data_IF_368338869791
#
_entry.id   IF_368338869791
#
_cell.length_a   1.000
_cell.length_b   1.000
_cell.length_c   1.000
_cell.angle_alpha   90.00
_cell.angle_beta   90.00
_cell.angle_gamma   90.00
#
_symmetry.space_group_name_H-M   'P 1'
#
loop_
_entity.id
_entity.type
_entity.pdbx_description
1 polymer ?
#
# COMPACT_ATOMS: atom_id res chain seq x y z
N UNK A 1 34.91 3.90 12.74
CA UNK A 1 34.04 3.26 13.58
C UNK A 1 32.80 2.87 12.69
N UNK A 2 32.66 3.58 11.37
CA UNK A 2 31.47 3.28 11.24
C UNK A 2 30.77 2.26 10.31
N UNK A 3 31.55 1.73 9.40
CA UNK A 3 31.27 0.66 8.00
C UNK A 3 30.70 -0.69 8.97
N UNK A 4 31.63 -0.46 9.96
CA UNK A 4 31.24 -2.36 11.13
C UNK A 4 29.67 -2.07 11.38
N UNK A 5 29.33 -0.88 12.07
CA UNK A 5 27.98 -0.85 12.63
C UNK A 5 26.68 -0.81 11.28
N UNK A 6 27.48 -0.25 10.54
CA UNK A 6 26.44 -0.19 9.51
C UNK A 6 25.59 -1.53 8.60
N UNK A 7 26.80 -2.51 8.61
CA UNK A 7 26.68 -4.07 7.84
C UNK A 7 26.44 -4.74 8.90
N UNK A 8 26.51 -4.40 10.17
CA UNK A 8 25.85 -5.27 11.86
C UNK A 8 24.23 -5.05 11.32
N UNK A 9 23.84 -4.12 11.36
CA UNK A 9 22.27 -3.35 10.93
C UNK A 9 21.59 -3.91 9.87
N UNK A 10 22.18 -3.69 8.40
CA UNK A 10 21.47 -4.32 7.62
C UNK A 10 22.34 -5.98 7.63
N UNK A 11 22.65 -6.98 8.19
CA UNK A 11 22.91 -8.20 8.38
C UNK A 11 21.41 -8.37 9.31
N UNK A 12 21.48 -7.68 10.07
CA UNK A 12 20.30 -7.82 11.34
C UNK A 12 18.52 -7.99 10.71
N UNK A 13 18.50 -6.50 9.99
CA UNK A 13 17.18 -6.60 9.17
C UNK A 13 17.04 -7.58 8.09
N UNK A 14 17.58 -8.43 7.82
CA UNK A 14 17.09 -9.41 6.97
C UNK A 14 17.23 -11.13 7.80
N UNK A 15 17.35 -11.07 8.70
CA UNK A 15 17.35 -12.13 9.67
C UNK A 15 16.07 -11.65 10.81
N UNK A 16 15.76 -10.35 10.81
CA UNK A 16 14.47 -10.84 11.58
C UNK A 16 13.30 -11.56 11.02
N UNK A 17 12.61 -12.30 11.81
CA UNK A 17 11.67 -13.40 11.53
C UNK A 17 10.11 -12.33 11.01
N UNK A 18 9.21 -12.38 10.17
CA UNK A 18 8.38 -11.84 9.93
C UNK A 18 7.72 -11.49 11.13
N UNK A 19 7.42 -11.90 12.07
CA UNK A 19 7.06 -11.62 13.50
C UNK A 19 7.53 -10.14 14.03
N UNK A 20 8.69 -9.92 13.66
CA UNK A 20 9.93 -8.80 14.31
C UNK A 20 9.59 -7.44 14.03
N UNK A 21 8.76 -6.84 12.87
CA UNK A 21 9.02 -5.71 12.63
C UNK A 21 7.98 -4.91 13.43
N UNK A 22 7.82 -5.23 14.79
CA UNK A 22 7.13 -4.37 15.89
C UNK A 22 7.56 -2.73 16.22
N UNK A 23 7.28 -2.03 16.73
CA UNK A 23 7.87 -0.72 16.98
C UNK A 23 8.95 -0.80 18.14
N UNK A 24 8.33 -1.68 19.19
CA UNK A 24 9.25 -1.88 20.13
C UNK A 24 10.64 -2.49 19.57
N UNK A 25 10.86 -3.47 18.57
CA UNK A 25 11.50 -4.35 18.08
C UNK A 25 12.66 -3.13 17.40
N UNK A 26 12.21 -2.30 16.37
CA UNK A 26 12.15 -1.34 15.38
C UNK A 26 12.86 0.21 16.33
N UNK A 27 12.72 -0.12 17.87
CA UNK A 27 13.08 1.62 18.66
C UNK A 27 14.80 0.87 18.96
N UNK A 28 14.91 -0.34 18.79
CA UNK A 28 16.27 -1.10 19.13
C UNK A 28 16.83 -0.65 18.60
N UNK A 29 16.51 -0.63 17.02
CA UNK A 29 17.11 -0.38 15.74
C UNK A 29 17.59 1.42 15.46
N UNK A 30 16.15 1.86 15.95
CA UNK A 30 16.24 3.36 15.55
C UNK A 30 16.18 3.99 16.50
N UNK A 31 16.79 4.25 17.47
CA UNK A 31 16.62 4.76 18.72
C UNK A 31 15.98 6.11 18.74
N UNK A 32 16.31 6.90 17.75
CA UNK A 32 16.36 8.37 17.66
C UNK A 32 14.96 8.58 16.86
N UNK A 33 14.33 7.39 16.50
CA UNK A 33 12.59 7.90 16.16
C UNK A 33 11.58 8.24 16.88
N UNK A 34 10.65 8.92 16.93
CA UNK A 34 9.58 9.14 17.76
C UNK A 34 8.32 7.98 17.43
N UNK A 35 7.76 7.47 18.92
CA UNK A 35 7.01 6.53 18.85
C UNK A 35 5.89 6.40 17.31
N UNK A 36 5.83 7.58 16.28
CA UNK A 36 4.53 8.26 15.55
C UNK A 36 5.39 7.33 14.13
N UNK A 37 6.74 7.71 14.58
CA UNK A 37 8.08 7.37 13.20
C UNK A 37 8.02 6.07 13.41
N UNK A 38 8.25 5.55 14.29
CA UNK A 38 8.44 3.89 14.29
C UNK A 38 6.88 3.36 13.66
N UNK A 39 6.02 3.43 14.75
CA UNK A 39 4.58 3.08 13.67
C UNK A 39 4.76 3.37 11.98
N UNK A 40 5.04 4.40 11.72
CA UNK A 40 5.14 4.49 10.46
C UNK A 40 5.76 3.43 9.12
N UNK A 41 6.94 3.10 10.37
CA UNK A 41 8.05 2.40 9.75
C UNK A 41 7.44 0.89 9.94
N UNK A 42 6.94 0.28 10.70
CA UNK A 42 6.48 -0.88 10.95
C UNK A 42 5.62 -1.12 10.08
N UNK A 43 4.56 -0.40 9.46
CA UNK A 43 3.22 -0.06 8.80
C UNK A 43 3.73 -0.25 7.66
N UNK A 44 4.69 0.47 6.88
CA UNK A 44 5.24 0.34 5.82
C UNK A 44 6.00 -1.01 5.33
N UNK A 45 6.99 -1.28 6.20
CA UNK A 45 7.90 -2.85 6.60
C UNK A 45 6.50 -3.51 6.15
N UNK A 46 5.29 -3.87 6.81
CA UNK A 46 4.47 -4.22 6.71
C UNK A 46 3.54 -4.52 5.43
N UNK A 47 3.38 -3.63 4.69
CA UNK A 47 2.64 -3.39 2.89
C UNK A 47 4.06 -3.85 2.21
N UNK A 48 4.83 -3.28 2.25
CA UNK A 48 6.45 -4.05 1.62
C UNK A 48 6.48 -5.47 1.58
N UNK A 49 5.67 -6.02 2.39
CA UNK A 49 5.51 -7.78 2.87
C UNK A 49 4.79 -8.07 2.11
N UNK A 50 3.35 -7.80 1.96
CA UNK A 50 1.66 -7.91 1.80
C UNK A 50 2.19 -7.95 0.36
N UNK A 51 2.46 -6.55 -0.45
CA UNK A 51 2.09 -6.43 -1.58
C UNK A 51 3.26 -6.27 -2.65
N UNK A 52 3.86 -5.96 -3.73
CA UNK A 52 4.62 -6.21 -4.71
C UNK A 52 4.93 -4.81 -4.68
N UNK A 53 4.93 -3.82 -3.18
CA UNK A 53 5.60 -2.68 -4.09
C UNK A 53 6.80 -1.70 -3.53
N UNK A 54 7.44 -0.81 -4.15
CA UNK A 54 8.77 -0.57 -3.86
C UNK A 54 8.73 0.74 -3.07
N UNK A 55 9.34 1.38 -2.43
CA UNK A 55 9.88 2.33 -1.38
C UNK A 55 9.27 3.70 -2.46
N UNK A 56 9.64 3.94 -3.27
CA UNK A 56 8.92 5.12 -4.25
C UNK A 56 7.30 4.98 -4.10
N UNK A 57 6.67 3.97 -4.72
CA UNK A 57 5.72 4.17 -4.60
C UNK A 57 4.72 3.98 -2.84
N UNK A 58 5.44 3.59 -2.18
CA UNK A 58 4.63 3.84 -0.90
C UNK A 58 5.04 5.15 -0.15
N UNK A 59 5.86 6.04 -0.83
CA UNK A 59 5.81 7.83 -0.38
C UNK A 59 4.21 8.32 -1.17
N UNK A 60 4.04 7.68 -2.21
CA UNK A 60 3.11 7.83 -2.93
C UNK A 60 1.06 7.28 -1.99
N UNK A 61 1.40 6.64 -1.10
CA UNK A 61 0.36 5.71 -0.40
C UNK A 61 -0.29 7.06 0.61
N UNK A 62 -2.14 7.04 1.07
CA UNK A 62 -2.31 7.87 1.54
C UNK A 62 -2.57 7.23 2.79
N UNK A 63 -1.77 6.95 4.03
CA UNK A 63 -1.70 6.46 5.35
C UNK A 63 -3.13 6.71 6.13
N UNK A 64 -3.80 7.40 6.15
CA UNK A 64 -4.79 7.76 6.84
C UNK A 64 -6.40 7.90 5.98
N UNK A 65 -6.08 6.74 5.34
CA UNK A 65 -7.41 6.82 4.76
C UNK A 65 -7.92 5.00 4.49
N UNK A 66 -7.97 4.52 5.95
CA UNK A 66 -8.39 3.27 5.92
C UNK A 66 -10.04 3.40 6.25
N UNK A 67 -10.79 3.63 5.08
CA UNK A 67 -12.08 3.57 4.82
C UNK A 67 -12.83 3.05 3.84
N UNK A 68 -12.42 4.19 2.65
CA UNK A 68 -12.80 3.22 1.10
C UNK A 68 -11.56 2.56 0.66
N UNK A 69 -10.44 2.82 1.06
CA UNK A 69 -8.70 1.88 0.17
C UNK A 69 -8.43 0.26 1.05
N UNK A 70 -9.20 0.12 2.46
CA UNK A 70 -9.07 -1.03 3.14
C UNK A 70 -9.65 -2.28 2.27
N UNK A 71 -9.37 -1.87 0.64
CA UNK A 71 -10.02 -3.54 0.01
C UNK A 71 -9.31 -4.63 0.37
N UNK A 72 -9.59 -5.57 0.59
CA UNK A 72 -9.33 -7.38 1.03
C UNK A 72 -8.30 -6.96 -0.39
N UNK A 73 -7.78 -8.24 -0.19
CA UNK A 73 -6.65 -8.46 -1.57
C UNK A 73 -6.96 -8.98 -2.95
N UNK A 74 -7.51 -7.69 -3.37
CA UNK A 74 -8.16 -7.57 -4.69
C UNK A 74 -7.39 -8.56 -5.93
N UNK A 75 -7.89 -9.78 -6.45
CA UNK A 75 -7.25 -10.17 -7.56
C UNK A 75 -7.48 -9.93 -8.65
N UNK A 76 -8.72 -9.33 -8.91
CA UNK A 76 -9.32 -8.76 -9.90
C UNK A 76 -11.16 -8.16 -9.67
N UNK A 77 -10.82 -6.79 -11.04
CA UNK A 77 -11.56 -5.95 -10.53
C UNK A 77 -12.55 -5.57 -12.28
N UNK A 78 -13.92 -5.60 -12.36
CA UNK A 78 -14.76 -4.84 -13.54
C UNK A 78 -15.53 -4.00 -13.58
N UNK A 79 -16.07 -3.01 -14.04
CA UNK A 79 -16.77 -1.98 -14.10
C UNK A 79 -17.76 -2.28 -14.88
N UNK A 80 -18.85 -1.70 -14.72
CA UNK A 80 -19.81 -1.67 -15.94
C UNK A 80 -19.17 -0.37 -17.02
N UNK A 81 -18.61 0.99 -16.47
CA UNK A 81 -17.80 1.79 -17.07
C UNK A 81 -16.58 2.44 -16.55
N UNK A 82 -15.69 2.97 -17.07
CA UNK A 82 -14.83 3.82 -16.51
C UNK A 82 -14.70 5.50 -17.37
N UNK A 83 -14.19 6.13 -16.21
CA UNK A 83 -13.81 7.44 -16.94
C UNK A 83 -12.74 7.41 -17.99
N UNK A 84 -12.74 8.16 -19.15
CA UNK A 84 -11.57 8.30 -20.17
C UNK A 84 -10.29 8.93 -19.33
N UNK A 85 -9.45 8.03 -19.37
CA UNK A 85 -8.09 9.10 -19.16
C UNK A 85 -7.62 9.96 -20.08
N UNK A 86 -7.57 10.94 -19.35
CA UNK A 86 -7.03 12.45 -20.23
C UNK A 86 -5.29 12.87 -20.37
N UNK A 87 -4.58 12.30 -18.95
CA UNK A 87 -3.58 12.33 -18.96
C UNK A 87 -2.99 11.49 -18.40
N UNK A 88 -1.39 11.46 -19.06
CA UNK A 88 -0.61 10.29 -18.69
C UNK A 88 0.25 10.46 -17.33
N UNK A 89 -0.18 9.43 -16.44
CA UNK A 89 0.19 8.99 -14.99
C UNK A 89 -1.41 9.44 -13.82
N UNK A 90 -2.33 9.91 -14.68
CA UNK A 90 -3.74 9.21 -14.26
C UNK A 90 -4.82 8.51 -15.08
N UNK A 91 -5.22 7.56 -14.13
CA UNK A 91 -5.86 6.40 -14.73
C UNK A 91 -6.98 6.38 -14.11
N UNK A 92 -7.96 5.86 -14.72
CA UNK A 92 -9.78 5.51 -14.12
C UNK A 92 -10.00 4.54 -14.15
N UNK A 93 -8.94 3.30 -14.23
CA UNK A 93 -9.62 2.08 -14.59
C UNK A 93 -10.06 1.23 -13.75
N UNK A 94 -11.10 0.13 -13.58
CA UNK A 94 -11.32 -0.68 -12.20
C UNK A 94 -10.74 -1.23 -11.74
N UNK A 95 -9.30 -1.65 -11.97
CA UNK A 95 -8.35 -2.34 -11.34
C UNK A 95 -8.39 -1.32 -10.37
N UNK A 96 -8.05 0.27 -10.18
CA UNK A 96 -7.26 1.02 -9.31
C UNK A 96 -8.24 1.18 -8.35
N UNK A 97 -9.64 0.96 -7.98
CA UNK A 97 -10.86 0.81 -7.39
C UNK A 97 -10.33 0.50 -5.65
N UNK A 98 -9.18 -0.38 -5.64
CA UNK A 98 -8.34 -0.46 -4.18
C UNK A 98 -6.41 -0.35 -4.29
N UNK A 99 -6.62 0.72 -5.19
CA UNK A 99 -5.14 1.31 -5.59
C UNK A 99 -4.98 2.66 -4.23
N UNK A 100 -4.20 2.28 -3.67
CA UNK A 100 -3.59 3.33 -2.30
C UNK A 100 -2.55 4.80 -2.93
N UNK A 101 -2.72 5.17 -4.17
CA UNK A 101 -1.71 6.36 -5.23
C UNK A 101 -2.89 6.99 -5.17
N UNK A 102 -2.25 8.21 -4.76
CA UNK A 102 -3.08 9.11 -4.99
C UNK A 102 -3.36 10.05 -6.27
N UNK A 103 -2.60 9.38 -7.14
CA UNK A 103 -2.75 10.00 -8.66
C UNK A 103 -4.03 8.95 -9.50
N UNK A 104 -4.30 7.89 -8.99
CA UNK A 104 -4.85 7.10 -9.53
C UNK A 104 -6.26 6.34 -9.11
N UNK A 105 -7.55 6.00 -9.37
CA UNK A 105 -8.63 5.14 -8.99
C UNK A 105 -9.26 4.95 -9.95
N UNK A 106 -10.41 3.93 -9.35
CA UNK A 106 -11.69 3.85 -10.61
C UNK A 106 -13.02 5.17 -10.35
N UNK A 107 -13.07 5.43 -11.47
CA UNK A 107 -13.81 6.69 -11.68
C UNK A 107 -14.57 6.14 -12.52
N UNK A 108 -16.82 5.96 -12.86
CA UNK A 108 -17.26 6.08 -13.28
C UNK A 108 -17.49 6.88 -15.08
N UNK A 109 -17.58 6.20 -15.45
CA UNK A 109 -17.56 6.91 -17.49
C UNK A 109 -18.71 7.78 -17.98
N UNK A 110 -19.94 7.47 -16.77
CA UNK A 110 -21.32 8.15 -17.38
C UNK A 110 -21.77 9.01 -17.03
N UNK A 111 -22.10 9.62 -18.04
CA UNK A 111 -22.30 11.48 -18.10
C UNK A 111 -24.06 11.79 -17.09
N UNK A 112 -24.52 10.99 -16.53
CA UNK A 112 -25.36 10.63 -15.80
C UNK A 112 -25.45 10.84 -14.48
N UNK A 113 -23.98 11.21 -14.01
CA UNK A 113 -23.74 10.90 -12.17
C UNK A 113 -23.90 9.62 -11.97
N UNK A 114 -23.54 8.29 -12.53
CA UNK A 114 -23.11 7.29 -12.29
C UNK A 114 -24.28 6.53 -11.93
N UNK A 115 -25.69 6.44 -12.54
CA UNK A 115 -26.81 5.91 -12.06
C UNK A 115 -26.73 4.44 -12.68
N UNK A 116 -27.06 3.40 -12.08
CA UNK A 116 -27.00 2.11 -12.52
C UNK A 116 -25.72 1.76 -12.63
N UNK A 117 -24.22 2.15 -12.51
CA UNK A 117 -22.90 1.89 -12.40
C UNK A 117 -22.68 0.90 -11.33
N UNK A 118 -22.17 -0.18 -11.42
CA UNK A 118 -21.36 -1.28 -10.87
C UNK A 118 -20.00 -1.01 -11.01
N UNK A 119 -19.46 -1.86 -10.17
CA UNK A 119 -17.75 -1.93 -9.78
C UNK A 119 -17.89 -3.98 -9.13
N UNK A 120 -17.48 -4.81 -9.59
CA UNK A 120 -17.51 -5.80 -9.36
C UNK A 120 -15.65 -6.19 -8.51
N UNK A 121 -15.59 -7.09 -8.11
CA UNK A 121 -14.23 -7.53 -7.17
C UNK A 121 -13.64 -8.98 -7.08
N UNK A 122 -12.55 -9.35 -7.02
CA UNK A 122 -12.76 -10.91 -6.76
C UNK A 122 -11.21 -11.04 -5.85
N UNK A 123 -11.85 -11.24 -4.51
CA UNK A 123 -11.18 -11.38 -3.30
C UNK A 123 -10.10 -12.73 -3.46
N UNK A 124 -8.96 -12.24 -3.19
CA UNK A 124 -7.96 -13.69 -2.82
C UNK A 124 -8.77 -13.84 -1.54
N UNK A 125 -9.19 -15.43 -1.13
CA UNK A 125 -9.39 -16.01 0.37
C UNK A 125 -7.93 -16.65 0.71
N UNK A 126 -8.13 -16.45 2.41
CA UNK A 126 -7.05 -16.54 3.07
C UNK A 126 -6.24 -18.06 2.86
N UNK A 127 -7.13 -18.88 2.11
CA UNK A 127 -6.88 -20.15 2.42
C UNK A 127 -6.11 -21.09 0.99
N UNK A 128 -5.62 -20.45 0.30
CA UNK A 128 -4.88 -21.33 -1.15
C UNK A 128 -3.46 -20.46 -1.00
#
# INVERSE_FOLDING_TARGET
>A
MNKIKTILIFLFIFLIPKEGYSSENLKIIYPSLTPHQLLDKEYKLEIMQEFPINEKDLNEIDYQGCSWYCCGNTINAKASSSLKTTNSGITYRPENVCDLKFNIAWVEGKTDYGICESIERELKGKDN
#
